data_IF_509906903299
#
_entry.id   IF_509906903299
#
_cell.length_a   1.000
_cell.length_b   1.000
_cell.length_c   1.000
_cell.angle_alpha   90.00
_cell.angle_beta   90.00
_cell.angle_gamma   90.00
#
_symmetry.space_group_name_H-M   'P 1'
#
loop_
_entity.id
_entity.type
_entity.pdbx_description
1 polymer ?
#
# COMPACT_ATOMS: atom_id res chain seq x y z
N UNK A 1 27.56 40.43 42.17
CA UNK A 1 28.43 39.67 40.88
C UNK A 1 27.53 39.80 40.04
N UNK A 2 27.66 40.07 39.00
CA UNK A 2 27.06 40.47 37.51
C UNK A 2 27.14 38.89 37.07
N UNK A 3 25.48 38.50 36.49
CA UNK A 3 25.49 36.94 36.14
C UNK A 3 25.33 37.44 34.08
N UNK A 4 25.95 37.17 33.64
CA UNK A 4 25.77 37.80 32.31
C UNK A 4 25.77 36.35 31.68
N UNK A 5 24.65 36.28 30.81
CA UNK A 5 24.31 35.20 29.76
C UNK A 5 23.98 36.01 28.67
N UNK A 6 24.37 35.24 27.80
CA UNK A 6 24.37 35.73 26.18
C UNK A 6 22.66 36.25 25.94
N UNK A 7 21.93 35.66 26.81
CA UNK A 7 20.43 36.18 26.76
C UNK A 7 19.61 37.17 28.01
N UNK A 8 20.42 37.11 28.84
CA UNK A 8 20.11 38.15 29.49
C UNK A 8 21.30 38.70 29.97
N UNK A 9 21.30 40.15 31.15
CA UNK A 9 22.19 40.29 32.34
C UNK A 9 21.35 40.91 33.27
N UNK A 10 21.90 40.76 34.52
CA UNK A 10 21.11 41.16 35.51
C UNK A 10 22.08 42.19 36.23
N UNK A 11 21.57 43.39 36.64
CA UNK A 11 22.62 44.42 37.30
C UNK A 11 22.40 44.70 38.91
N UNK A 12 23.04 44.94 39.64
CA UNK A 12 23.39 44.62 41.08
C UNK A 12 22.22 46.00 41.48
N UNK A 13 21.75 46.61 40.98
CA UNK A 13 20.53 47.59 41.22
C UNK A 13 18.68 46.44 40.96
N UNK A 14 18.85 45.69 40.54
CA UNK A 14 17.77 45.13 40.24
C UNK A 14 17.17 45.06 38.61
N UNK A 15 17.92 45.66 37.93
CA UNK A 15 17.41 45.44 36.48
C UNK A 15 18.24 44.15 36.14
N UNK A 16 16.85 43.85 35.19
CA UNK A 16 17.05 42.84 34.35
C UNK A 16 16.73 43.44 32.61
N UNK A 17 17.99 43.25 32.06
CA UNK A 17 17.86 43.50 30.93
C UNK A 17 17.86 42.33 29.68
N UNK A 18 17.07 41.82 29.00
CA UNK A 18 17.27 40.64 28.07
C UNK A 18 17.69 41.10 26.86
N UNK A 19 19.01 40.53 26.16
CA UNK A 19 19.59 40.79 25.04
C UNK A 19 20.04 39.63 24.01
N UNK A 20 20.16 39.95 23.08
CA UNK A 20 20.74 38.94 22.45
C UNK A 20 19.31 38.49 21.26
N UNK A 21 19.97 36.91 20.56
CA UNK A 21 18.82 36.42 19.95
C UNK A 21 17.90 35.82 20.44
N UNK A 22 16.68 35.89 20.56
CA UNK A 22 15.36 35.10 20.65
C UNK A 22 14.66 34.40 19.62
N UNK A 23 15.75 33.16 18.88
CA UNK A 23 14.77 32.76 17.75
C UNK A 23 14.69 31.42 17.83
N UNK A 24 14.33 30.57 16.98
CA UNK A 24 14.14 29.01 16.94
C UNK A 24 15.48 28.27 16.84
N UNK A 25 16.23 29.03 16.25
CA UNK A 25 17.59 28.33 15.94
C UNK A 25 18.86 28.28 17.45
N UNK A 26 18.48 29.05 18.52
CA UNK A 26 18.82 29.12 19.50
C UNK A 26 18.05 28.51 20.50
N UNK A 27 16.87 27.60 20.32
CA UNK A 27 15.78 27.33 21.58
C UNK A 27 16.14 26.41 22.52
N UNK A 28 17.20 25.96 21.70
CA UNK A 28 17.62 24.56 22.62
C UNK A 28 18.70 24.90 23.58
N UNK A 29 19.38 26.26 23.47
CA UNK A 29 20.18 27.38 24.80
C UNK A 29 18.67 27.94 25.32
N UNK A 30 18.04 28.79 25.11
CA UNK A 30 16.98 29.36 25.62
C UNK A 30 15.87 28.83 26.65
N UNK A 31 15.90 27.36 26.21
CA UNK A 31 15.49 26.08 26.89
C UNK A 31 16.06 25.87 28.47
N UNK A 32 17.43 25.89 27.83
CA UNK A 32 17.93 25.52 29.50
C UNK A 32 17.95 26.39 30.15
N UNK A 33 18.17 28.15 30.10
CA UNK A 33 17.88 28.72 30.64
C UNK A 33 16.62 29.25 32.23
N UNK A 34 15.85 28.33 31.39
CA UNK A 34 14.80 28.07 32.11
C UNK A 34 14.52 28.46 33.87
N UNK A 35 15.82 27.97 34.62
CA UNK A 35 15.90 28.04 35.96
C UNK A 35 17.03 29.04 35.81
N UNK A 36 17.63 29.09 35.57
CA UNK A 36 18.71 30.61 35.59
C UNK A 36 17.64 31.82 35.97
N UNK A 37 17.17 32.31 34.35
CA UNK A 37 16.11 33.31 34.00
C UNK A 37 15.26 33.65 35.25
N UNK A 38 14.09 32.33 35.54
CA UNK A 38 13.52 32.87 37.24
C UNK A 38 14.10 32.88 37.79
N UNK A 39 14.96 32.75 38.74
CA UNK A 39 16.14 32.95 39.59
C UNK A 39 16.06 34.56 39.01
N UNK A 40 17.09 34.99 38.48
CA UNK A 40 16.97 36.82 37.45
C UNK A 40 15.88 37.36 37.72
N UNK A 41 14.66 36.69 37.48
CA UNK A 41 13.13 37.36 37.28
C UNK A 41 12.92 37.45 39.02
N UNK A 42 13.29 36.33 40.10
CA UNK A 42 12.66 36.58 41.35
C UNK A 42 13.35 37.97 41.86
N UNK A 43 14.69 38.73 41.50
CA UNK A 43 15.46 39.56 42.28
C UNK A 43 15.05 40.71 41.55
N UNK A 44 14.16 40.59 39.94
CA UNK A 44 14.19 42.07 39.58
C UNK A 44 13.57 42.63 39.39
N UNK A 45 13.01 44.12 40.08
CA UNK A 45 12.55 44.94 39.80
C UNK A 45 11.71 45.31 38.65
N UNK A 46 12.49 45.74 37.56
CA UNK A 46 12.49 46.10 36.29
C UNK A 46 12.82 45.22 34.97
N UNK A 47 12.39 45.24 33.78
CA UNK A 47 12.74 44.15 32.54
C UNK A 47 12.91 45.45 31.94
N UNK A 48 14.42 45.14 30.95
CA UNK A 48 14.53 45.95 29.80
C UNK A 48 14.59 44.98 28.61
N UNK A 49 14.13 45.71 27.70
CA UNK A 49 13.68 44.77 26.28
C UNK A 49 15.21 45.92 25.26
N UNK A 50 15.58 46.76 25.53
CA UNK A 50 16.26 47.80 24.41
C UNK A 50 17.63 46.95 23.25
N UNK A 51 18.37 46.05 24.79
CA UNK A 51 19.57 44.66 23.59
C UNK A 51 18.61 43.95 23.12
N UNK A 52 17.97 43.56 23.20
CA UNK A 52 16.62 42.56 22.28
C UNK A 52 17.47 42.74 20.90
N UNK A 53 17.57 42.04 20.16
CA UNK A 53 18.34 42.27 18.49
C UNK A 53 17.12 41.48 17.66
N UNK A 54 16.69 40.13 17.46
CA UNK A 54 15.74 39.13 17.17
C UNK A 54 14.83 38.81 17.69
N UNK A 55 13.60 38.60 17.66
CA UNK A 55 12.61 37.93 18.18
C UNK A 55 11.96 37.23 16.83
N UNK A 56 11.82 36.21 17.40
CA UNK A 56 10.53 35.22 16.70
C UNK A 56 9.77 34.72 17.21
N UNK A 57 8.66 34.07 17.05
CA UNK A 57 7.59 33.20 17.57
C UNK A 57 7.67 32.25 18.33
N UNK A 58 8.77 31.47 18.62
CA UNK A 58 8.93 30.33 19.19
C UNK A 58 9.83 31.33 20.55
N UNK A 59 10.65 32.24 20.11
CA UNK A 59 11.33 33.54 21.24
C UNK A 59 10.33 34.07 21.79
N UNK A 60 9.22 34.31 21.47
CA UNK A 60 8.06 35.47 22.26
C UNK A 60 7.26 34.38 23.31
N UNK A 61 7.21 32.84 22.76
CA UNK A 61 6.79 31.81 23.25
C UNK A 61 7.02 31.42 24.63
N UNK A 62 8.78 31.26 24.56
CA UNK A 62 9.33 31.25 25.36
C UNK A 62 9.82 32.99 26.65
N UNK A 63 9.64 33.38 26.11
CA UNK A 63 9.37 35.12 26.96
C UNK A 63 8.23 35.17 27.54
N UNK A 64 7.20 34.68 26.94
CA UNK A 64 5.85 35.17 27.52
C UNK A 64 5.73 33.91 28.60
N UNK A 65 5.83 33.06 28.48
CA UNK A 65 6.13 31.68 29.61
C UNK A 65 7.18 31.53 30.56
N UNK A 66 8.12 32.26 30.66
CA UNK A 66 8.87 32.60 31.31
C UNK A 66 8.84 33.62 32.66
N UNK A 67 8.31 35.16 32.11
CA UNK A 67 7.98 36.22 32.11
C UNK A 67 6.69 35.93 32.94
N UNK A 68 5.94 35.27 32.69
CA UNK A 68 4.44 34.97 32.82
C UNK A 68 3.28 36.16 32.28
N UNK A 69 2.08 36.13 32.65
CA UNK A 69 1.11 36.91 32.11
C UNK A 69 1.03 38.91 32.19
N UNK A 70 1.40 39.00 33.62
CA UNK A 70 1.55 40.06 34.03
C UNK A 70 2.67 40.98 33.94
N UNK A 71 4.37 40.14 33.81
CA UNK A 71 4.89 41.02 33.69
C UNK A 71 5.28 41.59 32.12
N UNK A 72 4.70 40.37 31.30
CA UNK A 72 4.52 41.18 30.07
C UNK A 72 3.48 42.09 29.46
N UNK A 73 2.27 42.56 30.23
CA UNK A 73 1.66 43.39 29.82
C UNK A 73 2.39 44.50 30.29
N UNK A 74 2.73 44.70 31.44
CA UNK A 74 3.79 46.08 31.82
C UNK A 74 4.87 45.69 30.72
N UNK A 75 5.74 44.95 30.30
CA UNK A 75 6.39 45.40 28.80
C UNK A 75 5.53 45.93 27.70
N UNK A 76 4.85 45.48 27.17
CA UNK A 76 4.35 46.30 26.57
C UNK A 76 4.06 47.48 26.20
N UNK A 77 3.68 48.02 27.85
CA UNK A 77 3.70 49.45 27.61
C UNK A 77 4.77 49.95 27.70
N UNK A 78 5.85 49.25 27.82
CA UNK A 78 7.45 49.72 27.74
C UNK A 78 7.60 50.49 26.38
N UNK A 79 8.44 51.69 26.16
CA UNK A 79 8.63 52.37 24.94
C UNK A 79 10.05 52.09 24.48
N UNK A 80 10.86 50.88 25.46
CA UNK A 80 11.96 50.75 24.99
C UNK A 80 11.66 49.60 23.71
N UNK A 81 10.94 48.79 24.27
CA UNK A 81 10.11 47.99 23.57
C UNK A 81 9.64 48.14 22.04
N UNK A 82 10.75 47.19 20.90
CA UNK A 82 10.77 48.01 19.36
C UNK A 82 8.94 47.55 18.67
N UNK A 83 8.33 48.59 17.81
CA UNK A 83 6.74 48.59 17.83
C UNK A 83 6.60 46.72 17.14
N UNK A 84 7.27 46.15 16.09
CA UNK A 84 7.54 44.83 15.79
C UNK A 84 7.60 43.86 16.55
N UNK A 85 8.56 43.89 17.79
CA UNK A 85 8.25 43.04 19.07
C UNK A 85 7.16 42.76 20.14
N UNK A 86 6.84 44.04 20.16
CA UNK A 86 5.01 44.68 20.68
C UNK A 86 4.45 43.92 20.15
N UNK A 87 4.15 43.80 18.96
CA UNK A 87 2.79 43.29 18.47
C UNK A 87 2.81 41.86 18.70
N UNK A 88 4.24 40.87 18.65
CA UNK A 88 4.35 39.91 18.28
C UNK A 88 4.17 39.08 19.36
N UNK A 89 4.72 39.37 20.93
CA UNK A 89 4.48 39.50 22.29
C UNK A 89 2.64 39.84 22.36
N UNK A 90 2.50 40.52 21.89
CA UNK A 90 0.97 40.84 22.60
C UNK A 90 0.11 39.67 21.24
N UNK A 91 0.12 39.29 20.49
CA UNK A 91 -0.46 38.20 19.77
C UNK A 91 0.22 36.82 20.15
N UNK A 92 1.39 36.63 20.81
CA UNK A 92 1.98 35.28 21.83
C UNK A 92 0.85 35.15 22.89
N UNK A 93 0.85 36.36 23.24
CA UNK A 93 0.45 36.31 24.74
C UNK A 93 -1.23 35.99 24.39
N UNK A 94 -1.95 36.36 23.94
CA UNK A 94 -3.46 36.42 23.60
C UNK A 94 -4.02 34.95 23.28
N UNK A 95 -3.00 34.43 22.46
CA UNK A 95 -2.82 33.11 22.27
C UNK A 95 -2.63 32.29 22.85
N UNK A 96 -1.58 32.42 23.79
CA UNK A 96 -1.82 31.70 25.23
C UNK A 96 -2.68 31.55 26.46
N UNK A 97 -3.35 32.53 26.38
CA UNK A 97 -4.18 33.11 26.98
C UNK A 97 -5.61 32.00 26.63
N UNK A 98 -6.01 32.14 25.50
CA UNK A 98 -6.96 31.52 24.90
C UNK A 98 -6.67 29.97 24.74
N UNK A 99 -5.45 29.17 24.10
CA UNK A 99 -5.60 27.92 24.51
C UNK A 99 -5.17 27.73 25.59
N UNK A 100 -4.74 28.55 27.18
CA UNK A 100 -4.85 27.85 28.41
C UNK A 100 -6.64 27.91 28.77
N UNK A 101 -7.35 28.86 28.21
CA UNK A 101 -8.75 28.29 28.51
C UNK A 101 -9.52 26.83 27.55
N UNK A 102 -8.53 27.09 26.66
CA UNK A 102 -9.18 25.73 25.73
C UNK A 102 -8.11 24.24 25.57
N UNK A 103 -7.72 24.37 26.89
CA UNK A 103 -6.56 23.21 26.86
C UNK A 103 -7.51 21.81 27.18
N UNK A 104 -8.30 21.14 26.16
CA UNK A 104 -8.44 19.48 25.81
C UNK A 104 -7.65 18.96 26.99
N UNK A 105 -8.18 18.93 27.75
CA UNK A 105 -7.73 17.80 29.08
C UNK A 105 -7.18 16.68 28.25
N UNK A 106 -5.80 16.34 27.85
CA UNK A 106 -5.26 15.16 27.92
C UNK A 106 -5.60 13.88 28.27
N UNK A 107 -6.96 13.65 28.22
CA UNK A 107 -7.22 12.11 29.10
C UNK A 107 -5.87 11.70 28.96
N UNK A 108 -5.29 11.12 29.74
CA UNK A 108 -4.26 9.71 29.68
C UNK A 108 -4.96 8.67 29.05
N UNK A 109 -5.19 8.28 28.38
CA UNK A 109 -5.54 6.91 27.67
C UNK A 109 -4.42 5.89 28.05
N UNK A 110 -5.30 4.77 28.78
CA UNK A 110 -4.38 3.91 29.07
C UNK A 110 -3.96 3.13 27.99
N UNK A 111 -2.75 2.34 28.19
CA UNK A 111 -1.88 1.80 26.99
C UNK A 111 -3.12 0.98 25.96
N UNK A 112 -3.84 0.17 26.84
CA UNK A 112 -5.18 -0.87 26.14
C UNK A 112 -5.48 -0.20 25.48
N UNK A 113 -6.45 1.06 26.09
CA UNK A 113 -7.24 1.94 24.99
C UNK A 113 -6.35 2.51 24.08
N UNK A 114 -5.09 3.11 23.93
CA UNK A 114 -4.56 2.84 22.33
C UNK A 114 -4.54 1.95 21.86
N UNK A 115 -4.10 0.85 22.25
CA UNK A 115 -4.20 -0.03 21.38
C UNK A 115 -5.34 -0.29 20.82
N UNK A 116 -6.87 -1.03 21.85
CA UNK A 116 -7.61 -0.99 21.08
C UNK A 116 -8.64 0.14 20.17
N UNK A 117 -8.06 1.64 20.36
CA UNK A 117 -8.39 2.55 19.53
C UNK A 117 -7.64 2.77 17.91
N UNK A 118 -5.82 1.70 18.06
CA UNK A 118 -5.42 1.77 17.04
C UNK A 118 -5.92 0.38 15.99
N UNK A 119 -6.32 -0.55 16.47
CA UNK A 119 -7.45 -1.87 16.24
C UNK A 119 -8.28 -1.27 15.41
N UNK A 120 -9.69 -0.96 16.22
CA UNK A 120 -10.62 0.01 15.40
C UNK A 120 -10.19 1.05 14.37
N UNK A 121 -9.53 1.52 14.41
CA UNK A 121 -9.03 2.18 13.22
C UNK A 121 -8.21 1.69 12.05
N UNK A 122 -7.31 0.24 12.21
CA UNK A 122 -7.18 -0.40 11.39
C UNK A 122 -8.10 -1.42 10.71
N UNK A 123 -9.46 -1.58 11.41
CA UNK A 123 -10.53 -2.55 10.94
C UNK A 123 -11.53 -1.45 10.03
N UNK A 124 -11.46 0.16 10.43
CA UNK A 124 -12.48 0.75 9.81
C UNK A 124 -11.27 1.28 8.46
N UNK A 125 -10.34 1.41 8.40
CA UNK A 125 -9.62 1.57 7.14
C UNK A 125 -9.55 0.16 6.40
N UNK A 126 -9.85 -0.88 7.01
CA UNK A 126 -9.91 -1.95 5.94
C UNK A 126 -11.34 -2.54 5.51
N UNK A 127 -12.04 -1.89 6.58
CA UNK A 127 -13.94 -1.73 5.65
C UNK A 127 -13.42 -0.83 4.68
N UNK A 128 -13.44 0.45 5.20
CA UNK A 128 -13.38 1.11 3.84
C UNK A 128 -12.19 1.03 2.13
N UNK A 129 -11.51 0.35 2.14
CA UNK A 129 -10.56 -0.45 1.90
C UNK A 129 -11.46 -1.16 0.93
N UNK A 130 -12.03 -2.13 1.28
CA UNK A 130 -12.81 -3.60 1.32
C UNK A 130 -14.02 -2.86 -0.02
N UNK A 131 -14.76 -1.84 0.88
CA UNK A 131 -15.60 -0.81 0.12
C UNK A 131 -15.06 -0.49 -1.10
N UNK A 132 -13.96 0.40 -0.90
CA UNK A 132 -13.54 0.75 -2.05
C UNK A 132 -13.43 -0.24 -3.27
N UNK A 133 -12.77 -1.29 -2.98
CA UNK A 133 -12.24 -2.35 -3.60
C UNK A 133 -13.87 -2.82 -4.61
N UNK A 134 -14.75 -2.97 -3.88
CA UNK A 134 -16.23 -3.66 -4.42
C UNK A 134 -16.68 -2.61 -5.27
N UNK A 135 -16.70 -1.29 -5.02
CA UNK A 135 -17.39 -0.57 -5.57
C UNK A 135 -16.68 -0.10 -6.70
N UNK A 136 -14.98 -0.57 -7.38
CA UNK A 136 -14.60 -0.01 -8.61
C UNK A 136 -14.50 -1.66 -9.11
N UNK A 137 -14.52 -2.74 -8.24
CA UNK A 137 -15.15 -3.79 -8.84
C UNK A 137 -16.78 -3.70 -9.36
N UNK A 138 -17.37 -3.58 -9.45
CA UNK A 138 -18.55 -3.42 -9.65
C UNK A 138 -18.62 -2.13 -11.00
N UNK A 139 -18.01 -1.12 -10.65
CA UNK A 139 -17.96 -0.23 -11.84
C UNK A 139 -17.25 -0.77 -13.11
N UNK A 140 -16.52 -1.95 -12.86
CA UNK A 140 -15.47 -2.71 -14.36
C UNK A 140 -16.91 -3.05 -14.36
N UNK A 141 -17.56 -4.44 -13.42
CA UNK A 141 -18.38 -5.37 -14.55
C UNK A 141 -19.30 -4.32 -15.13
N UNK A 142 -19.91 -3.16 -14.27
CA UNK A 142 -21.07 -2.49 -15.18
C UNK A 142 -20.39 -2.15 -16.94
N UNK A 143 -19.12 -1.41 -16.54
CA UNK A 143 -18.46 -1.12 -17.86
C UNK A 143 -18.13 -2.72 -18.51
N UNK A 144 -18.41 -3.47 -18.15
CA UNK A 144 -18.02 -4.70 -19.31
C UNK A 144 -19.23 -5.40 -20.02
N UNK A 145 -20.37 -4.83 -18.95
CA UNK A 145 -21.72 -4.99 -19.60
C UNK A 145 -22.15 -4.44 -20.69
N UNK A 146 -21.85 -3.40 -20.32
CA UNK A 146 -22.53 -2.29 -21.31
C UNK A 146 -21.81 -1.89 -22.66
N UNK A 147 -19.92 -2.50 -22.78
CA UNK A 147 -19.10 -2.66 -23.83
C UNK A 147 -19.50 -3.97 -24.17
N UNK A 148 -19.79 -5.20 -23.47
CA UNK A 148 -20.79 -6.42 -24.54
C UNK A 148 -21.57 -6.42 -25.54
N UNK A 149 -22.51 -4.93 -24.99
CA UNK A 149 -23.64 -4.19 -25.47
C UNK A 149 -23.42 -3.51 -26.58
N UNK A 150 -21.96 -3.36 -26.66
CA UNK A 150 -22.03 -2.15 -27.86
C UNK A 150 -20.34 -2.02 -28.54
N UNK A 151 -19.91 -3.42 -28.98
CA UNK A 151 -19.20 -4.11 -29.61
C UNK A 151 -18.49 -2.58 -30.23
N UNK A 152 -18.99 -1.94 -31.10
CA UNK A 152 -18.51 -0.74 -31.85
C UNK A 152 -17.59 0.15 -31.35
N UNK A 153 -17.76 -0.02 -29.83
CA UNK A 153 -17.01 0.76 -28.92
C UNK A 153 -15.79 0.37 -28.60
N UNK A 154 -15.56 -0.89 -28.79
CA UNK A 154 -14.28 -1.74 -28.11
C UNK A 154 -13.19 -0.87 -29.18
N UNK A 155 -12.19 -0.93 -28.08
CA UNK A 155 -10.95 -0.91 -28.45
C UNK A 155 -9.64 -1.35 -28.72
N UNK A 156 -10.53 -2.95 -29.96
CA UNK A 156 -9.53 -4.23 -30.07
C UNK A 156 -8.13 -3.92 -30.03
N UNK A 157 -7.43 -2.71 -30.72
CA UNK A 157 -6.07 -2.29 -30.68
C UNK A 157 -5.36 -2.16 -29.37
N UNK A 158 -6.10 -1.48 -28.71
CA UNK A 158 -5.69 -1.63 -27.14
C UNK A 158 -5.97 -3.17 -26.61
N UNK A 159 -6.72 -3.64 -26.61
CA UNK A 159 -7.07 -5.15 -26.00
C UNK A 159 -5.92 -6.00 -26.81
N UNK A 160 -5.89 -6.26 -28.25
CA UNK A 160 -4.68 -6.82 -28.67
C UNK A 160 -3.36 -6.49 -28.14
N UNK A 161 -3.13 -5.13 -28.04
CA UNK A 161 -1.43 -4.76 -27.30
C UNK A 161 -1.49 -5.28 -26.00
N UNK A 162 -2.18 -5.23 -25.14
CA UNK A 162 -2.31 -6.36 -23.55
C UNK A 162 -2.13 -7.43 -23.57
N UNK A 163 -2.88 -8.11 -24.88
CA UNK A 163 -2.79 -9.61 -24.77
C UNK A 163 -1.30 -9.55 -25.46
N UNK A 164 -0.93 -9.07 -25.83
CA UNK A 164 0.55 -9.34 -26.66
C UNK A 164 1.50 -9.04 -25.35
N UNK A 165 1.76 -8.08 -24.83
CA UNK A 165 2.42 -7.46 -23.42
C UNK A 165 2.36 -8.84 -22.05
N UNK A 166 0.80 -8.92 -21.85
CA UNK A 166 0.28 -9.89 -20.43
C UNK A 166 0.38 -11.32 -20.57
N UNK A 167 -0.39 -11.66 -21.98
CA UNK A 167 -0.31 -12.89 -22.47
C UNK A 167 0.68 -13.45 -23.46
N UNK A 168 0.93 -13.31 -24.18
CA UNK A 168 2.02 -14.11 -24.49
C UNK A 168 3.78 -13.58 -24.56
N UNK A 169 3.65 -12.55 -24.32
CA UNK A 169 5.48 -12.54 -23.73
C UNK A 169 5.60 -13.15 -22.31
N UNK A 170 4.76 -13.51 -21.86
CA UNK A 170 4.68 -14.52 -20.18
C UNK A 170 4.64 -16.12 -20.62
N UNK A 171 4.43 -16.74 -21.37
CA UNK A 171 4.36 -18.16 -21.98
C UNK A 171 5.72 -18.47 -22.32
N UNK A 172 6.70 -18.32 -22.29
CA UNK A 172 8.16 -19.02 -22.09
C UNK A 172 8.09 -19.30 -20.27
N UNK A 173 8.01 -18.38 -19.28
CA UNK A 173 8.28 -18.41 -18.06
C UNK A 173 6.86 -19.17 -17.40
N UNK A 174 5.52 -19.24 -17.59
CA UNK A 174 4.81 -19.83 -17.32
C UNK A 174 4.75 -21.24 -17.73
N UNK A 175 5.44 -21.54 -18.57
CA UNK A 175 5.43 -22.57 -19.17
C UNK A 175 6.87 -23.49 -18.64
N UNK A 176 7.83 -22.92 -18.61
CA UNK A 176 9.29 -23.40 -17.42
C UNK A 176 9.00 -23.30 -16.02
N UNK A 177 8.27 -22.55 -15.67
CA UNK A 177 7.90 -22.48 -14.44
C UNK A 177 7.50 -24.01 -13.45
N UNK A 178 6.06 -24.15 -14.74
CA UNK A 178 5.21 -24.78 -14.12
C UNK A 178 5.65 -26.44 -14.55
N UNK A 179 6.12 -26.76 -15.78
CA UNK A 179 7.12 -28.00 -16.32
C UNK A 179 7.97 -28.28 -15.29
N UNK A 180 8.79 -27.28 -14.60
CA UNK A 180 9.87 -27.70 -13.48
C UNK A 180 8.95 -27.88 -11.69
N UNK A 181 8.09 -27.36 -11.81
CA UNK A 181 7.02 -27.85 -10.74
C UNK A 181 6.67 -28.92 -10.72
N UNK A 182 5.97 -29.53 -12.10
CA UNK A 182 5.44 -30.44 -12.19
C UNK A 182 6.55 -31.87 -12.23
N UNK A 183 8.13 -31.74 -12.83
CA UNK A 183 8.43 -32.91 -12.38
C UNK A 183 9.25 -32.64 -10.86
N UNK A 184 9.34 -31.41 -10.49
CA UNK A 184 9.27 -31.56 -8.61
C UNK A 184 8.51 -32.58 -8.02
N UNK A 185 7.14 -32.28 -8.37
CA UNK A 185 5.90 -33.07 -7.60
C UNK A 185 6.26 -33.94 -7.90
N UNK A 186 6.10 -34.29 -8.93
CA UNK A 186 6.43 -36.45 -9.63
C UNK A 186 7.49 -37.03 -8.76
N UNK A 187 8.28 -36.15 -9.01
CA UNK A 187 10.12 -36.53 -8.21
C UNK A 187 9.55 -36.88 -6.56
N UNK A 188 9.06 -36.12 -6.41
CA UNK A 188 8.73 -36.05 -4.52
C UNK A 188 7.78 -36.90 -4.19
N UNK A 189 6.51 -37.04 -4.86
CA UNK A 189 5.25 -37.82 -5.00
C UNK A 189 5.73 -39.29 -5.21
N UNK A 190 6.85 -39.48 -5.74
CA UNK A 190 7.35 -41.10 -6.58
C UNK A 190 7.91 -41.50 -5.52
N UNK A 191 9.18 -40.74 -4.69
CA UNK A 191 9.80 -41.10 -3.51
C UNK A 191 9.01 -41.37 -2.46
N UNK A 192 7.85 -40.48 -2.17
CA UNK A 192 7.25 -41.10 -0.96
C UNK A 192 6.28 -42.57 -1.40
N UNK A 193 5.34 -42.42 -2.38
CA UNK A 193 4.62 -43.26 -2.88
C UNK A 193 5.24 -44.72 -3.04
N UNK A 194 6.64 -44.86 -3.31
CA UNK A 194 7.92 -45.98 -3.83
C UNK A 194 7.84 -46.98 -2.11
N UNK A 195 7.70 -45.97 -1.10
CA UNK A 195 7.86 -46.66 0.17
C UNK A 195 6.61 -47.61 0.16
N UNK A 196 5.45 -47.45 -0.20
CA UNK A 196 4.36 -48.07 -0.52
C UNK A 196 4.00 -49.09 -1.40
N UNK A 197 4.86 -49.18 -2.73
CA UNK A 197 5.08 -50.06 -3.55
C UNK A 197 3.44 -49.42 -4.61
N UNK A 198 3.34 -48.09 -4.35
CA UNK A 198 1.95 -47.50 -4.92
C UNK A 198 2.71 -46.38 -5.82
N UNK A 199 4.01 -46.43 -6.61
CA UNK A 199 4.26 -45.75 -7.40
C UNK A 199 3.49 -45.00 -8.82
N UNK A 200 2.55 -45.62 -8.86
CA UNK A 200 1.78 -45.42 -10.07
C UNK A 200 0.95 -44.66 -9.80
N UNK A 201 0.57 -44.41 -8.50
CA UNK A 201 -0.61 -43.07 -8.08
C UNK A 201 0.24 -41.93 -8.30
N UNK A 202 1.50 -41.23 -8.64
CA UNK A 202 2.38 -40.33 -8.75
C UNK A 202 1.80 -39.62 -10.29
N UNK A 203 1.32 -40.47 -11.08
CA UNK A 203 0.55 -40.53 -12.12
C UNK A 203 -0.77 -39.06 -11.92
N UNK A 204 -1.77 -39.42 -10.74
CA UNK A 204 -3.02 -39.20 -10.46
C UNK A 204 -2.38 -38.27 -9.37
N UNK A 205 -1.32 -37.78 -8.85
CA UNK A 205 -1.31 -36.82 -7.68
C UNK A 205 -1.05 -35.66 -9.01
N UNK A 206 0.01 -35.80 -9.93
CA UNK A 206 0.09 -34.97 -10.94
C UNK A 206 -1.01 -34.20 -11.41
N UNK A 207 -1.48 -34.87 -12.12
CA UNK A 207 -2.81 -34.80 -13.13
C UNK A 207 -3.79 -34.42 -12.48
N UNK A 208 -4.01 -34.92 -10.76
CA UNK A 208 -5.34 -34.00 -9.78
C UNK A 208 -4.74 -32.66 -9.85
N UNK A 209 -3.26 -32.58 -9.32
CA UNK A 209 -2.94 -31.64 -8.72
C UNK A 209 -2.79 -30.25 -9.52
N UNK A 210 -2.17 -30.46 -11.10
CA UNK A 210 -2.18 -29.64 -11.78
C UNK A 210 -3.24 -29.05 -12.54
N UNK A 211 -4.43 -30.33 -12.92
CA UNK A 211 -5.72 -29.73 -13.85
C UNK A 211 -6.35 -28.97 -12.87
N UNK A 212 -6.82 -29.38 -11.75
CA UNK A 212 -7.33 -28.97 -10.64
C UNK A 212 -7.02 -27.61 -9.90
N UNK A 213 -5.74 -27.44 -9.44
CA UNK A 213 -5.31 -26.73 -8.55
C UNK A 213 -3.70 -25.74 -8.79
N UNK A 214 -3.10 -26.49 -8.82
CA UNK A 214 -1.45 -26.28 -9.68
C UNK A 214 -1.25 -25.13 -11.04
N UNK A 215 -1.96 -25.38 -12.09
CA UNK A 215 -2.21 -24.88 -13.14
C UNK A 215 -2.51 -23.78 -13.07
N UNK A 216 -3.92 -23.24 -12.53
CA UNK A 216 -4.11 -21.80 -12.19
C UNK A 216 -3.59 -21.18 -11.46
N UNK A 217 -3.76 -21.47 -10.25
CA UNK A 217 -2.87 -20.77 -8.85
C UNK A 217 -1.61 -20.37 -9.25
N UNK A 218 -0.66 -21.54 -9.75
CA UNK A 218 0.73 -20.74 -9.76
C UNK A 218 0.73 -19.47 -11.05
N UNK A 219 0.06 -20.12 -12.44
CA UNK A 219 -0.08 -18.55 -12.98
C UNK A 219 -1.09 -17.66 -13.13
N UNK A 220 -1.95 -17.73 -12.27
CA UNK A 220 -2.36 -16.65 -11.34
C UNK A 220 -1.34 -15.83 -10.60
N UNK A 221 -0.71 -16.17 -9.54
CA UNK A 221 0.47 -15.91 -8.58
C UNK A 221 1.63 -15.02 -9.71
N UNK A 222 2.13 -15.97 -10.27
CA UNK A 222 2.88 -15.13 -11.40
C UNK A 222 2.50 -13.83 -12.09
N UNK A 223 1.20 -14.02 -13.02
CA UNK A 223 0.12 -12.55 -13.21
C UNK A 223 -0.03 -11.72 -12.36
N UNK A 224 -0.22 -12.43 -10.96
CA UNK A 224 -0.27 -11.49 -10.40
C UNK A 224 1.10 -10.34 -9.66
N UNK A 225 1.97 -10.95 -9.65
CA UNK A 225 3.37 -10.64 -9.63
C UNK A 225 3.85 -9.57 -10.58
N UNK A 226 3.71 -9.98 -12.07
CA UNK A 226 4.26 -9.68 -13.15
C UNK A 226 2.78 -8.54 -14.13
N UNK A 227 2.15 -8.82 -13.98
CA UNK A 227 1.10 -8.12 -15.09
C UNK A 227 0.23 -7.11 -14.11
N UNK A 228 -0.45 -7.49 -12.99
CA UNK A 228 -0.55 -6.48 -12.06
C UNK A 228 0.25 -5.34 -11.25
N UNK A 229 1.09 -5.63 -11.39
CA UNK A 229 2.34 -4.50 -10.76
C UNK A 229 2.25 -3.89 -12.12
N UNK A 230 2.56 -4.31 -13.19
CA UNK A 230 2.75 -3.28 -14.50
C UNK A 230 1.71 -2.42 -15.15
N UNK A 231 0.43 -2.99 -14.64
CA UNK A 231 -0.66 -2.11 -14.74
C UNK A 231 -0.70 -1.20 -13.92
N UNK A 232 -0.50 -1.49 -12.33
CA UNK A 232 -0.25 -0.26 -11.34
C UNK A 232 0.52 0.93 -12.17
N UNK A 233 1.79 0.30 -12.50
CA UNK A 233 3.25 1.08 -12.78
C UNK A 233 2.55 1.96 -13.57
N UNK A 234 2.33 1.80 -14.50
CA UNK A 234 1.58 2.23 -15.88
C UNK A 234 0.51 3.37 -15.08
N UNK A 235 -0.65 3.09 -14.61
CA UNK A 235 -1.62 3.85 -14.61
C UNK A 235 -1.18 5.07 -13.50
N UNK A 236 -0.46 4.36 -12.65
CA UNK A 236 0.31 4.93 -11.31
C UNK A 236 0.96 6.40 -12.02
N UNK A 237 1.88 6.32 -12.95
CA UNK A 237 2.56 7.42 -13.74
C UNK A 237 1.52 7.94 -14.47
N UNK A 238 0.99 7.51 -15.26
CA UNK A 238 -0.55 8.57 -15.83
C UNK A 238 -0.61 9.51 -14.85
N UNK A 239 -0.97 9.09 -13.59
CA UNK A 239 -1.49 9.80 -12.24
C UNK A 239 -0.41 10.82 -12.25
N UNK A 240 0.82 10.58 -12.03
CA UNK A 240 2.19 11.48 -11.46
C UNK A 240 2.15 12.72 -12.53
N UNK A 241 1.84 12.12 -13.82
CA UNK A 241 2.17 13.20 -14.92
C UNK A 241 0.52 13.76 -15.37
N UNK A 242 -0.71 13.65 -14.20
CA UNK A 242 -1.53 14.35 -14.51
C UNK A 242 -2.61 14.11 -16.08
N UNK A 243 -2.18 13.11 -16.58
CA UNK A 243 -2.79 12.39 -17.85
C UNK A 243 -4.14 12.02 -17.57
N UNK A 244 -4.71 11.29 -16.05
CA UNK A 244 -5.25 11.15 -15.89
C UNK A 244 -6.19 12.00 -16.08
N UNK A 245 -6.34 13.00 -15.39
CA UNK A 245 -7.38 14.40 -14.80
C UNK A 245 -7.57 14.99 -16.40
N UNK A 246 -6.19 15.33 -17.45
CA UNK A 246 -6.57 15.52 -18.12
C UNK A 246 -7.56 14.68 -19.39
N UNK A 247 -8.08 13.30 -19.49
CA UNK A 247 -8.94 12.47 -19.86
C UNK A 247 -9.69 12.82 -19.24
N UNK A 248 -10.09 12.96 -18.17
CA UNK A 248 -11.23 13.61 -16.90
C UNK A 248 -11.76 15.03 -17.76
N UNK A 249 -10.81 15.63 -17.78
CA UNK A 249 -11.36 16.91 -18.36
C UNK A 249 -11.55 17.33 -19.77
N UNK A 250 -11.72 16.18 -20.50
CA UNK A 250 -11.33 16.14 -22.31
C UNK A 250 -12.43 15.27 -22.07
N UNK A 251 -13.83 14.98 -21.22
CA UNK A 251 -14.59 14.33 -21.17
C UNK A 251 -14.85 12.86 -21.31
N UNK A 252 -13.31 12.17 -21.35
CA UNK A 252 -13.33 10.69 -21.12
C UNK A 252 -13.20 9.76 -19.70
N UNK A 253 -13.77 9.16 -19.71
CA UNK A 253 -14.17 8.40 -18.83
C UNK A 253 -12.42 7.20 -18.83
N UNK A 254 -11.62 7.25 -18.01
CA UNK A 254 -10.46 6.47 -17.64
C UNK A 254 -10.58 5.35 -17.57
N UNK A 255 -12.14 4.68 -16.83
CA UNK A 255 -12.00 3.18 -16.73
C UNK A 255 -12.38 2.46 -18.38
N UNK A 256 -13.19 3.54 -19.05
CA UNK A 256 -13.50 3.08 -20.57
C UNK A 256 -12.06 2.78 -21.25
N UNK A 257 -11.01 3.58 -21.05
CA UNK A 257 -10.22 3.71 -22.14
C UNK A 257 -8.54 2.80 -20.99
N UNK A 258 -8.84 2.71 -19.99
CA UNK A 258 -7.38 2.43 -19.52
C UNK A 258 -7.64 1.27 -18.71
N UNK A 259 -8.88 1.06 -18.24
CA UNK A 259 -9.22 0.00 -16.95
C UNK A 259 -9.99 -1.22 -17.99
N UNK A 260 -11.09 -1.36 -18.76
CA UNK A 260 -11.38 -2.04 -19.67
C UNK A 260 -10.77 -2.82 -20.80
N UNK A 261 -9.82 -2.49 -21.47
CA UNK A 261 -8.95 -3.37 -22.46
C UNK A 261 -8.39 -4.00 -21.68
N UNK A 262 -7.59 -3.72 -20.50
CA UNK A 262 -6.35 -4.21 -19.86
C UNK A 262 -7.29 -5.48 -19.15
N UNK A 263 -8.49 -5.24 -18.38
CA UNK A 263 -9.53 -6.54 -17.78
C UNK A 263 -9.42 -7.42 -18.92
N UNK A 264 -10.11 -6.68 -19.97
CA UNK A 264 -10.56 -8.13 -21.29
C UNK A 264 -9.74 -8.73 -21.72
N UNK A 265 -8.38 -7.84 -22.30
CA UNK A 265 -7.18 -9.01 -22.09
C UNK A 265 -6.51 -10.18 -21.11
N UNK A 266 -7.06 -9.67 -19.98
CA UNK A 266 -6.40 -10.72 -19.15
C UNK A 266 -7.30 -11.87 -18.89
N UNK A 267 -8.49 -11.31 -18.98
CA UNK A 267 -9.89 -12.27 -19.08
C UNK A 267 -9.31 -13.55 -20.47
N UNK A 268 -9.16 -12.91 -21.30
CA UNK A 268 -8.58 -13.89 -22.32
C UNK A 268 -7.18 -14.57 -22.53
N UNK A 269 -6.17 -13.54 -21.66
CA UNK A 269 -4.54 -14.39 -21.78
C UNK A 269 -4.69 -15.44 -20.66
N UNK A 270 -5.29 -15.02 -19.22
CA UNK A 270 -5.14 -15.90 -17.87
C UNK A 270 -5.47 -17.77 -18.31
N UNK A 271 -6.46 -17.58 -19.17
CA UNK A 271 -7.15 -19.03 -19.01
C UNK A 271 -6.39 -19.54 -20.58
N UNK A 272 -5.93 -19.01 -21.34
CA UNK A 272 -5.12 -19.66 -22.37
C UNK A 272 -3.53 -20.21 -21.41
N UNK A 273 -2.70 -19.01 -20.64
CA UNK A 273 -1.89 -19.43 -20.28
C UNK A 273 -1.96 -20.57 -18.88
N UNK A 274 -3.10 -20.21 -18.37
CA UNK A 274 -3.47 -21.74 -17.53
C UNK A 274 -3.11 -22.86 -18.13
N UNK A 275 -4.13 -22.84 -19.53
CA UNK A 275 -4.19 -24.03 -20.36
C UNK A 275 -2.56 -24.94 -20.40
N UNK A 276 -1.80 -23.56 -21.21
CA UNK A 276 -0.33 -23.81 -20.95
C UNK A 276 0.20 -24.44 -19.95
N UNK A 277 -0.12 -23.86 -19.11
CA UNK A 277 0.51 -23.89 -17.61
C UNK A 277 -0.06 -25.77 -17.45
N UNK A 278 -0.95 -26.36 -17.32
CA UNK A 278 -1.36 -27.68 -17.18
C UNK A 278 -0.56 -28.30 -18.14
N UNK A 279 -0.42 -28.02 -19.09
CA UNK A 279 0.27 -28.92 -20.42
C UNK A 279 1.29 -29.42 -19.89
N UNK A 280 2.34 -28.29 -19.32
CA UNK A 280 3.64 -27.94 -19.13
C UNK A 280 4.03 -28.70 -17.60
N UNK A 281 3.06 -28.76 -16.56
CA UNK A 281 3.10 -29.41 -15.51
C UNK A 281 2.75 -30.58 -15.84
N UNK A 282 1.98 -31.59 -16.50
CA UNK A 282 1.71 -32.77 -17.13
C UNK A 282 3.03 -33.44 -17.68
N UNK A 283 3.48 -32.40 -18.86
CA UNK A 283 4.77 -33.11 -18.78
C UNK A 283 6.04 -33.18 -17.91
N UNK A 284 5.92 -32.05 -17.27
CA UNK A 284 7.18 -31.98 -16.15
C UNK A 284 7.43 -33.41 -15.47
N UNK A 285 5.80 -33.91 -14.92
CA UNK A 285 5.38 -34.86 -14.12
C UNK A 285 5.66 -35.94 -14.79
N UNK A 286 5.33 -36.08 -16.34
CA UNK A 286 5.22 -37.22 -17.27
C UNK A 286 6.69 -37.54 -17.77
N UNK A 287 7.39 -36.38 -17.45
CA UNK A 287 9.20 -36.77 -18.21
C UNK A 287 9.98 -37.28 -16.69
N UNK A 288 9.71 -36.95 -15.33
CA UNK A 288 10.12 -37.93 -14.37
C UNK A 288 9.46 -39.28 -14.49
N UNK A 289 8.23 -39.14 -14.40
CA UNK A 289 7.64 -40.85 -14.48
C UNK A 289 8.38 -41.61 -15.50
N UNK A 290 8.65 -41.10 -16.47
CA UNK A 290 9.51 -41.88 -17.23
C UNK A 290 10.78 -42.48 -17.26
N UNK A 291 11.55 -41.37 -16.72
CA UNK A 291 12.95 -41.70 -16.34
C UNK A 291 13.26 -42.46 -15.05
N UNK A 292 12.34 -42.10 -14.07
CA UNK A 292 13.08 -42.91 -12.90
C UNK A 292 11.61 -43.93 -12.46
N UNK A 293 10.47 -43.90 -13.19
CA UNK A 293 9.84 -45.30 -12.77
C UNK A 293 9.22 -45.71 -13.60
N UNK A 294 9.94 -45.66 -14.88
CA UNK A 294 9.89 -46.53 -15.74
C UNK A 294 8.29 -46.43 -16.16
N UNK A 295 7.29 -45.58 -16.84
CA UNK A 295 5.95 -45.51 -16.77
C UNK A 295 5.82 -44.91 -18.07
N UNK A 296 5.81 -46.08 -19.01
CA UNK A 296 5.59 -45.70 -20.40
C UNK A 296 4.15 -44.22 -20.66
N UNK A 297 5.24 -43.32 -21.87
CA UNK A 297 3.50 -42.40 -21.83
C UNK A 297 2.41 -42.91 -22.25
N UNK A 298 2.28 -43.77 -22.63
CA UNK A 298 1.24 -44.43 -23.41
C UNK A 298 0.38 -44.93 -21.83
N UNK A 299 0.99 -45.64 -21.38
CA UNK A 299 0.04 -45.69 -20.08
C UNK A 299 -0.14 -44.52 -19.26
N UNK A 300 1.04 -43.76 -19.16
CA UNK A 300 0.79 -41.94 -18.23
C UNK A 300 -0.63 -41.70 -18.76
N UNK A 301 -0.77 -41.16 -20.29
CA UNK A 301 -1.86 -40.90 -20.88
C UNK A 301 -3.00 -41.61 -20.15
N UNK A 302 -3.15 -43.20 -20.70
CA UNK A 302 -4.29 -43.78 -20.42
C UNK A 302 -4.48 -43.26 -18.79
N UNK A 303 -3.35 -43.26 -17.96
CA UNK A 303 -4.36 -43.26 -16.23
C UNK A 303 -4.66 -41.35 -16.54
N UNK A 304 -4.38 -40.53 -17.30
CA UNK A 304 -4.32 -39.52 -16.84
C UNK A 304 -5.91 -39.30 -17.49
N UNK A 305 -6.16 -39.74 -18.51
CA UNK A 305 -7.83 -39.71 -19.45
C UNK A 305 -8.75 -40.65 -18.31
N UNK A 306 -8.44 -41.87 -18.13
CA UNK A 306 -9.28 -42.67 -17.83
C UNK A 306 -9.79 -42.56 -15.94
N UNK A 307 -8.80 -42.05 -15.54
CA UNK A 307 -8.81 -41.83 -13.77
C UNK A 307 -8.95 -40.45 -12.99
N UNK A 308 -7.99 -39.71 -14.05
CA UNK A 308 -8.36 -37.84 -13.52
C UNK A 308 -9.36 -37.61 -14.26
N UNK A 309 -9.43 -37.74 -15.47
CA UNK A 309 -11.06 -37.16 -16.57
C UNK A 309 -10.72 -35.71 -16.48
N UNK A 310 -11.77 -35.48 -17.38
CA UNK A 310 -11.75 -34.10 -18.03
C UNK A 310 -12.91 -33.39 -17.12
N UNK A 311 -12.99 -34.00 -16.30
CA UNK A 311 -14.02 -32.84 -14.57
C UNK A 311 -12.61 -31.61 -13.97
N UNK A 312 -11.89 -32.52 -13.89
CA UNK A 312 -10.83 -31.51 -12.73
C UNK A 312 -10.33 -30.46 -13.99
N UNK A 313 -9.86 -30.50 -15.01
CA UNK A 313 -9.38 -29.93 -15.79
C UNK A 313 -10.42 -28.45 -15.88
N UNK A 314 -11.91 -28.65 -16.09
CA UNK A 314 -13.24 -28.34 -16.32
C UNK A 314 -13.19 -27.20 -14.67
N UNK A 315 -12.57 -27.56 -13.75
CA UNK A 315 -12.68 -26.85 -12.81
C UNK A 315 -11.48 -26.02 -12.57
N UNK A 316 -10.43 -26.28 -12.47
CA UNK A 316 -9.54 -25.47 -12.81
C UNK A 316 -9.84 -24.21 -14.07
N UNK A 317 -10.02 -24.57 -14.85
CA UNK A 317 -10.27 -23.73 -15.53
C UNK A 317 -11.14 -22.59 -15.80
N UNK A 318 -12.21 -22.91 -14.78
CA UNK A 318 -13.62 -22.00 -14.42
C UNK A 318 -13.02 -21.53 -13.47
N UNK A 319 -11.75 -21.66 -12.74
CA UNK A 319 -11.25 -20.31 -11.98
C UNK A 319 -10.67 -19.08 -12.70
N UNK A 320 -9.53 -19.60 -13.70
CA UNK A 320 -9.26 -18.54 -14.17
C UNK A 320 -9.91 -17.11 -14.97
N UNK A 321 -10.90 -17.23 -15.47
CA UNK A 321 -11.57 -15.80 -15.89
C UNK A 321 -11.91 -14.64 -14.31
N UNK A 322 -12.23 -15.66 -12.93
CA UNK A 322 -12.17 -14.83 -11.70
C UNK A 322 -11.08 -14.28 -11.75
N UNK A 323 -9.66 -15.44 -11.41
CA UNK A 323 -8.87 -14.80 -11.24
C UNK A 323 -8.16 -13.75 -11.98
N UNK A 324 -8.52 -13.03 -13.52
CA UNK A 324 -8.23 -12.51 -14.49
C UNK A 324 -8.77 -10.92 -13.78
N UNK A 325 -10.20 -11.35 -13.38
CA UNK A 325 -11.19 -10.27 -13.14
C UNK A 325 -10.09 -9.71 -11.91
N UNK A 326 -10.03 -10.12 -11.24
CA UNK A 326 -9.38 -9.79 -9.52
C UNK A 326 -7.77 -9.39 -9.40
N UNK A 327 -7.50 -9.72 -10.13
CA UNK A 327 -6.00 -9.31 -10.44
C UNK A 327 -5.92 -8.16 -11.69
N UNK A 328 -6.37 -8.22 -12.83
CA UNK A 328 -6.82 -6.85 -13.53
C UNK A 328 -7.30 -6.02 -12.75
N UNK A 329 -8.72 -5.93 -12.12
CA UNK A 329 -9.07 -4.54 -11.04
C UNK A 329 -7.97 -4.80 -10.07
N UNK A 330 -7.62 -5.42 -9.40
CA UNK A 330 -6.84 -5.26 -8.55
C UNK A 330 -5.24 -4.03 -8.65
N UNK A 331 -5.05 -4.40 -9.66
CA UNK A 331 -3.67 -3.64 -10.35
C UNK A 331 -4.00 -2.60 -10.77
N UNK A 332 -5.28 -2.21 -11.80
CA UNK A 332 -5.67 -1.07 -11.97
C UNK A 332 -6.38 0.17 -10.62
N UNK A 333 -7.03 -0.57 -9.64
CA UNK A 333 -7.46 0.12 -8.45
C UNK A 333 -5.92 1.42 -7.73
N UNK A 334 -5.08 0.04 -7.52
CA UNK A 334 -3.60 0.49 -6.96
C UNK A 334 -3.17 1.32 -7.76
N UNK A 335 -2.95 1.38 -8.96
CA UNK A 335 -2.56 2.70 -10.21
C UNK A 335 -3.65 3.76 -9.97
N UNK A 336 -4.46 3.91 -9.56
CA UNK A 336 -5.39 4.75 -9.70
C UNK A 336 -4.91 5.76 -7.94
N UNK A 337 -4.56 4.79 -7.21
CA UNK A 337 -4.53 5.26 -5.34
C UNK A 337 -2.70 5.84 -5.29
N UNK A 338 -1.99 5.81 -6.98
CA UNK A 338 -0.65 7.02 -6.58
C UNK A 338 -1.05 8.02 -6.32
N UNK A 339 -0.40 8.99 -5.58
CA UNK A 339 -0.28 10.03 -4.90
C UNK A 339 1.06 11.19 -5.35
N UNK A 340 1.35 11.79 -6.30
CA UNK A 340 2.55 13.13 -6.14
C UNK A 340 3.70 12.75 -6.18
N UNK A 341 4.11 11.81 -5.86
CA UNK A 341 5.73 11.10 -5.51
C UNK A 341 5.58 9.73 -6.24
N UNK A 342 7.15 9.29 -6.77
CA UNK A 342 7.11 7.97 -7.71
C UNK A 342 7.79 7.04 -5.93
N UNK A 343 7.77 7.60 -4.97
CA UNK A 343 7.97 6.60 -3.70
C UNK A 343 6.12 5.93 -3.57
N UNK A 344 5.16 7.05 -3.85
CA UNK A 344 3.93 6.66 -3.50
C UNK A 344 3.89 5.18 -4.86
N UNK A 345 4.23 5.66 -5.64
CA UNK A 345 4.17 4.77 -6.82
C UNK A 345 4.63 3.07 -6.88
N UNK A 346 6.49 3.41 -6.44
CA UNK A 346 6.76 2.24 -5.41
C UNK A 346 6.00 1.58 -4.62
N UNK A 347 5.58 2.11 -3.85
CA UNK A 347 4.31 1.43 -2.54
C UNK A 347 3.34 0.67 -2.97
N UNK A 348 2.25 1.52 -3.93
CA UNK A 348 1.18 1.19 -4.81
C UNK A 348 1.42 -0.38 -5.34
N UNK A 349 2.63 -0.43 -6.39
CA UNK A 349 3.15 -1.72 -7.02
C UNK A 349 3.20 -2.78 -6.22
N UNK A 350 3.92 -2.68 -5.13
CA UNK A 350 4.07 -3.56 -4.19
C UNK A 350 3.05 -4.03 -3.47
N UNK A 351 2.29 -3.09 -2.75
CA UNK A 351 0.59 -3.13 -2.58
C UNK A 351 -0.34 -4.03 -3.41
N UNK A 352 -0.16 -3.87 -4.99
CA UNK A 352 -0.89 -4.23 -5.80
C UNK A 352 -0.34 -5.80 -5.97
N UNK A 353 0.71 -6.27 -5.78
CA UNK A 353 1.36 -7.30 -5.46
C UNK A 353 1.26 -8.31 -4.60
N UNK A 354 0.47 -7.84 -3.23
CA UNK A 354 0.61 -8.53 -1.96
C UNK A 354 -1.21 -8.62 -1.98
N UNK A 355 -1.89 -7.84 -2.81
CA UNK A 355 -3.69 -7.71 -2.43
C UNK A 355 -3.93 -8.94 -3.48
N UNK A 356 -3.38 -8.86 -5.09
CA UNK A 356 -3.79 -10.02 -5.89
C UNK A 356 -3.35 -10.89 -5.28
N UNK A 357 -2.15 -11.68 -4.80
CA UNK A 357 -1.82 -12.87 -4.25
C UNK A 357 -2.81 -13.21 -3.18
N UNK A 358 -3.09 -12.52 -2.37
CA UNK A 358 -3.44 -12.40 -1.21
C UNK A 358 -5.02 -12.74 -1.63
N UNK A 359 -5.72 -12.08 -2.53
CA UNK A 359 -7.22 -12.31 -3.01
C UNK A 359 -7.22 -13.79 -4.06
N UNK A 360 -6.42 -13.84 -4.86
CA UNK A 360 -6.10 -15.40 -5.54
C UNK A 360 -6.32 -16.68 -4.35
N UNK A 361 -5.03 -16.58 -3.42
CA UNK A 361 -5.24 -17.25 -2.61
C UNK A 361 -6.57 -17.79 -1.72
N UNK A 362 -7.33 -16.37 -1.46
CA UNK A 362 -8.59 -16.43 -0.87
C UNK A 362 -9.51 -17.16 -1.40
N UNK A 363 -9.81 -16.92 -2.90
CA UNK A 363 -10.61 -17.29 -3.70
C UNK A 363 -10.53 -18.28 -3.89
N UNK A 364 -9.15 -19.29 -4.24
CA UNK A 364 -9.27 -20.13 -4.31
C UNK A 364 -9.40 -21.17 -3.58
N UNK A 365 -9.19 -20.93 -2.20
CA UNK A 365 -9.27 -22.03 -1.30
C UNK A 365 -11.22 -21.61 -0.99
N UNK A 366 -11.90 -20.83 -1.31
CA UNK A 366 -13.45 -20.56 -0.94
C UNK A 366 -13.93 -21.35 -2.67
N UNK A 367 -13.62 -21.35 -3.57
CA UNK A 367 -13.49 -22.16 -4.94
C UNK A 367 -13.22 -23.71 -4.78
N UNK A 368 -12.13 -23.99 -4.36
CA UNK A 368 -12.03 -25.54 -3.42
C UNK A 368 -12.68 -25.96 -2.81
N UNK A 369 -13.39 -25.66 -2.01
CA UNK A 369 -13.96 -25.91 -0.95
C UNK A 369 -15.72 -25.98 -1.10
N UNK A 370 -15.79 -24.68 -2.47
CA UNK A 370 -17.66 -25.12 -3.02
C UNK A 370 -17.46 -25.95 -4.08
N UNK A 371 -16.51 -26.44 -4.82
CA UNK A 371 -16.54 -27.62 -5.82
C UNK A 371 -16.32 -28.46 -5.19
N UNK A 372 -15.76 -28.82 -3.96
CA UNK A 372 -15.61 -30.03 -3.28
C UNK A 372 -16.98 -30.24 -2.74
N UNK A 373 -17.80 -29.66 -1.49
CA UNK A 373 -18.98 -29.26 -1.34
C UNK A 373 -20.16 -29.83 -2.45
N UNK A 374 -19.89 -29.60 -3.60
CA UNK A 374 -20.68 -29.84 -5.21
C UNK A 374 -20.56 -31.56 -5.51
N UNK A 375 -19.50 -32.11 -4.88
CA UNK A 375 -19.34 -33.08 -5.50
C UNK A 375 -18.34 -33.12 -6.85
N UNK A 376 -17.43 -32.19 -6.81
CA UNK A 376 -16.80 -31.94 -8.15
C UNK A 376 -15.76 -31.91 -7.88
#
# INVERSE_FOLDING_TARGET
LDTVSSYFKQSAQGHLSITGEWVLANFGELKQLKSELRQALDDAETIDFSELQHLDTNGAYLLVKYLGAERIESALDDASLAPAFRALLAVVQQSITEAGEHQPELKQHSAIALWLARMGRRTLDAKNEAVRWFAFFGMVLEGMCLNFLQPHKWRLTSVIAHIDASGYQAVPIIFLLNYLIGAVVAFLGATVLEQFGATIFTVHLVGFAFMREFGVLLTAILMAGRTASAFTAHIGSMRLHEEIDALKVSGVNPIHVLVLPRVTALLVSLPLLTFIAIGAGILGGMTVSIFMLGISPTLFVEILVDKVGLRHFLVGMSKAPIFALVIATTGCLEGFKVRGSAESLGRQTTNSVVKCIFLVILIDALMAMFFMEMGW
#
